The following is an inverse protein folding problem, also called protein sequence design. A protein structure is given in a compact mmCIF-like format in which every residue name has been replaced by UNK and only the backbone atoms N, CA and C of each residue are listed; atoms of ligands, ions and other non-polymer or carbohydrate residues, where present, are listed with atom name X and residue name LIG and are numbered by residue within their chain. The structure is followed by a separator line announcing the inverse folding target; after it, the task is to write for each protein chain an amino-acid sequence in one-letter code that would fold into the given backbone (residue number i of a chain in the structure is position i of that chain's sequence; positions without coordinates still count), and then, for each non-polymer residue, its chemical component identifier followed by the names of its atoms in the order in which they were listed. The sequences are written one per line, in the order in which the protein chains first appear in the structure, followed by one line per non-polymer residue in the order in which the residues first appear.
data_IF_469184445930
#
_entry.id   IF_469184445930
#
_cell.length_a   1.000
_cell.length_b   1.000
_cell.length_c   1.000
_cell.angle_alpha   90.00
_cell.angle_beta   90.00
_cell.angle_gamma   90.00
#
_symmetry.space_group_name_H-M   'P 1'
#
loop_
_entity.id
_entity.type
_entity.pdbx_description
1 polymer ?
#
# COMPACT_ATOMS: atom_id res chain seq x y z
N UNK A 1 22.84 4.45 -16.29
CA UNK A 1 23.36 3.73 -14.81
C UNK A 1 21.76 4.43 -14.40
N UNK A 2 21.08 3.66 -13.19
CA UNK A 2 20.27 4.06 -12.96
C UNK A 2 20.22 4.87 -10.93
N UNK A 3 19.68 5.75 -11.00
CA UNK A 3 19.42 6.36 -9.49
C UNK A 3 19.37 5.62 -8.29
N UNK A 4 20.24 6.19 -7.31
CA UNK A 4 19.92 5.73 -6.15
C UNK A 4 19.74 6.70 -5.10
N UNK A 5 19.20 7.94 -5.44
CA UNK A 5 18.77 8.39 -4.96
C UNK A 5 17.47 8.62 -4.24
N UNK A 6 17.08 8.92 -2.88
CA UNK A 6 15.85 9.04 -2.41
C UNK A 6 14.64 9.60 -3.35
N UNK A 7 14.90 11.10 -3.65
CA UNK A 7 14.43 11.71 -4.47
C UNK A 7 14.06 11.22 -6.03
N UNK A 8 14.35 10.48 -6.39
CA UNK A 8 14.67 9.66 -7.41
C UNK A 8 14.12 7.96 -7.64
N UNK A 9 13.84 7.75 -6.69
CA UNK A 9 13.18 6.35 -6.57
C UNK A 9 12.07 6.29 -5.92
N UNK A 10 10.60 5.39 -6.66
CA UNK A 10 9.49 5.54 -6.47
C UNK A 10 9.23 3.98 -6.34
N UNK A 11 8.21 3.56 -5.63
CA UNK A 11 7.70 2.23 -5.61
C UNK A 11 6.28 2.68 -5.88
N UNK A 12 5.56 1.66 -7.12
CA UNK A 12 4.07 1.51 -7.18
C UNK A 12 3.65 -0.27 -7.66
N UNK A 13 2.68 -0.14 -7.21
CA UNK A 13 2.33 -1.63 -7.77
C UNK A 13 0.47 -1.99 -7.29
N UNK A 14 0.13 -2.94 -7.63
CA UNK A 14 -1.02 -2.90 -7.80
C UNK A 14 -1.86 -4.30 -7.37
N UNK A 15 -2.74 -4.76 -6.32
CA UNK A 15 -2.86 -5.79 -5.25
C UNK A 15 -2.09 -6.07 -4.32
N UNK A 16 -1.37 -7.30 -4.46
CA UNK A 16 -0.03 -7.51 -3.56
C UNK A 16 0.74 -6.72 -3.76
N UNK A 17 1.33 -6.46 -5.00
CA UNK A 17 2.04 -5.62 -5.41
C UNK A 17 1.84 -3.67 -5.09
N UNK A 18 0.83 -3.61 -4.59
CA UNK A 18 0.06 -2.37 -4.24
C UNK A 18 0.60 -2.43 -2.27
N UNK A 19 0.19 -3.92 -1.74
CA UNK A 19 0.88 -3.76 -0.62
C UNK A 19 2.01 -3.66 -0.38
N UNK A 20 2.99 -4.43 -1.46
CA UNK A 20 4.17 -4.61 -1.62
C UNK A 20 4.81 -2.91 -1.54
N UNK A 21 4.56 -2.37 -2.16
CA UNK A 21 4.82 -0.85 -2.49
C UNK A 21 4.79 -0.13 -1.49
N UNK A 22 3.80 -0.11 -0.67
CA UNK A 22 3.32 0.75 0.91
C UNK A 22 4.24 0.06 2.08
N UNK A 23 4.14 -1.31 1.92
CA UNK A 23 5.11 -1.75 2.85
C UNK A 23 6.70 -1.70 2.76
N UNK A 24 7.46 -1.57 1.40
CA UNK A 24 8.79 -1.06 1.02
C UNK A 24 8.84 0.78 1.61
N UNK A 25 7.59 0.91 1.32
CA UNK A 25 7.96 2.49 1.88
C UNK A 25 7.50 3.14 3.39
N UNK A 26 7.03 2.08 3.77
CA UNK A 26 7.09 2.35 4.98
C UNK A 26 7.88 1.80 5.75
N UNK A 27 8.81 0.77 5.53
CA UNK A 27 10.02 -0.31 5.96
C UNK A 27 11.12 0.69 5.81
N UNK A 28 11.32 1.11 4.84
CA UNK A 28 12.73 1.41 4.05
C UNK A 28 12.08 3.14 3.84
N UNK A 29 11.77 4.32 4.51
CA UNK A 29 11.38 5.75 3.90
C UNK A 29 12.47 6.10 3.95
N UNK A 30 13.60 5.94 4.38
CA UNK A 30 14.91 6.84 3.09
C UNK A 30 15.51 6.40 1.78
N UNK A 31 14.52 5.05 1.72
CA UNK A 31 15.15 4.69 0.53
C UNK A 31 13.71 5.26 -0.67
N UNK A 32 13.03 5.37 -0.36
CA UNK A 32 11.56 5.74 -1.08
C UNK A 32 11.26 7.20 -0.89
N UNK A 33 10.80 7.83 -1.86
CA UNK A 33 10.50 9.45 -2.10
C UNK A 33 9.17 9.63 -2.27
N UNK A 34 8.39 8.86 -3.09
CA UNK A 34 7.08 8.15 -3.19
C UNK A 34 6.68 6.47 -3.28
N UNK A 35 5.47 6.56 -3.39
CA UNK A 35 4.73 5.19 -3.17
C UNK A 35 3.52 5.23 -3.31
N UNK A 36 3.00 4.98 -4.65
CA UNK A 36 2.18 3.96 -5.29
C UNK A 36 1.20 2.34 -4.83
N UNK A 37 -0.23 2.87 -4.42
CA UNK A 37 -0.46 1.94 -3.87
C UNK A 37 -1.98 1.81 -4.70
N UNK A 38 -2.41 0.75 -5.72
CA UNK A 38 -3.75 0.59 -6.29
C UNK A 38 -4.09 -0.28 -6.14
N UNK A 39 -5.14 -0.50 -5.54
CA UNK A 39 -6.39 -1.81 -5.09
C UNK A 39 -5.49 -2.12 -4.15
N UNK A 40 -4.79 -1.61 -3.46
CA UNK A 40 -3.61 -2.46 -2.16
C UNK A 40 -4.12 -3.38 -1.56
N UNK A 41 -4.02 -4.83 -1.10
CA UNK A 41 -4.08 -5.78 -0.09
C UNK A 41 -3.61 -4.61 1.29
N UNK A 42 -4.02 -3.73 2.03
CA UNK A 42 -3.00 -2.71 2.77
C UNK A 42 -3.44 -2.91 4.13
N UNK A 43 -4.60 -4.04 4.64
CA UNK A 43 -4.52 -4.35 5.63
C UNK A 43 -4.79 -5.87 5.73
N UNK A 44 -3.37 -6.40 6.37
CA UNK A 44 -3.82 -7.92 6.90
C UNK A 44 -4.08 -7.82 7.92
N UNK A 45 -5.01 -7.64 8.49
CA UNK A 45 -6.03 -7.84 9.62
C UNK A 45 -6.68 -9.00 9.54
N UNK A 46 -7.01 -10.07 10.86
CA UNK A 46 -8.19 -11.10 10.88
C UNK A 46 -9.21 -11.37 10.51
N UNK A 47 -9.88 -9.81 10.07
CA UNK A 47 -10.95 -9.30 8.97
C UNK A 47 -10.52 -9.89 7.54
N UNK A 48 -9.44 -9.34 7.01
CA UNK A 48 -9.20 -8.90 5.61
C UNK A 48 -8.51 -10.57 5.56
N UNK A 49 -8.06 -11.25 5.98
CA UNK A 49 -7.88 -12.67 5.63
C UNK A 49 -8.73 -13.77 5.38
N UNK A 50 -10.35 -13.16 5.93
CA UNK A 50 -11.42 -14.05 5.33
C UNK A 50 -11.48 -13.45 3.88
N UNK A 51 -11.20 -12.54 2.84
CA UNK A 51 -11.73 -12.01 1.62
C UNK A 51 -10.54 -13.15 0.97
N UNK A 52 -9.20 -12.94 1.84
CA UNK A 52 -7.82 -13.33 0.53
C UNK A 52 -7.64 -14.93 0.74
N UNK A 53 -8.44 -15.87 1.78
CA UNK A 53 -8.44 -17.06 1.77
C UNK A 53 -9.34 -17.43 1.02
N UNK A 54 -10.61 -16.84 0.73
CA UNK A 54 -11.02 -17.14 -0.83
C UNK A 54 -10.28 -16.59 -2.11
N UNK A 55 -9.63 -16.22 -2.15
CA UNK A 55 -8.53 -16.22 -3.52
C UNK A 55 -7.81 -17.67 -3.48
N UNK A 56 -7.07 -18.05 -2.25
CA UNK A 56 -5.73 -18.56 -2.14
C UNK A 56 -6.20 -19.47 -0.58
N UNK A 57 -5.36 -20.48 -1.06
CA UNK A 57 -5.36 -21.28 0.13
C UNK A 57 -4.65 -20.78 1.80
N UNK A 58 -4.92 -21.07 2.75
CA UNK A 58 -3.90 -20.60 3.77
C UNK A 58 -2.75 -20.99 3.90
N UNK A 59 -2.34 -22.42 3.49
CA UNK A 59 -0.93 -22.34 3.20
C UNK A 59 -0.12 -21.80 1.95
N UNK A 60 -0.88 -21.06 1.36
CA UNK A 60 0.12 -20.24 0.11
C UNK A 60 0.32 -18.42 0.92
N UNK A 61 -0.76 -17.85 2.07
CA UNK A 61 -0.23 -17.13 2.81
C UNK A 61 0.51 -17.11 3.58
N UNK A 62 0.62 -18.25 4.53
CA UNK A 62 1.63 -18.69 5.20
C UNK A 62 2.93 -19.06 4.80
N UNK A 63 2.95 -19.64 3.71
CA UNK A 63 4.53 -19.66 2.82
C UNK A 63 5.15 -18.02 2.63
N UNK A 64 4.46 -16.56 2.73
CA UNK A 64 4.34 -15.61 2.17
C UNK A 64 5.02 -14.80 3.88
N UNK A 65 4.00 -15.27 4.39
CA UNK A 65 4.12 -14.06 5.85
C UNK A 65 3.80 -14.71 6.90
N UNK A 66 4.33 -16.06 7.40
CA UNK A 66 4.90 -17.13 8.10
C UNK A 66 3.11 -17.25 8.82
N UNK A 67 3.03 -17.57 10.05
CA UNK A 67 1.63 -17.96 11.09
C UNK A 67 0.52 -16.62 10.76
N UNK A 68 -0.30 -16.72 10.34
CA UNK A 68 -1.43 -15.41 10.27
C UNK A 68 -1.59 -15.10 11.45
N UNK A 69 -1.23 -15.21 12.30
CA UNK A 69 -2.42 -14.62 13.45
C UNK A 69 -0.99 -13.70 14.33
N UNK A 70 0.49 -14.12 13.54
CA UNK A 70 1.67 -12.95 13.79
C UNK A 70 2.10 -11.86 13.01
N UNK A 71 1.01 -11.56 12.18
CA UNK A 71 1.31 -10.40 10.99
C UNK A 71 0.83 -9.46 11.61
N UNK A 72 -0.41 -9.08 12.95
CA UNK A 72 -1.08 -8.07 13.21
C UNK A 72 0.31 -7.39 14.02
N UNK A 73 0.71 -6.22 13.93
CA UNK A 73 1.57 -5.95 14.94
C UNK A 73 3.32 -6.55 14.39
N UNK A 74 3.16 -6.88 13.34
CA UNK A 74 4.71 -7.11 12.97
C UNK A 74 5.20 -6.66 11.47
N UNK A 75 6.17 -6.42 10.94
CA UNK A 75 6.94 -5.72 10.00
C UNK A 75 5.89 -6.26 8.78
N UNK A 76 5.39 -7.41 8.72
CA UNK A 76 4.06 -7.48 7.47
C UNK A 76 3.39 -6.94 7.88
N UNK A 77 2.55 -5.70 8.62
CA UNK A 77 1.76 -5.04 9.19
C UNK A 77 1.96 -3.44 8.61
N UNK A 78 1.78 -3.15 8.08
CA UNK A 78 1.37 -1.77 6.97
C UNK A 78 0.63 -0.97 8.15
N UNK A 79 -0.15 -1.01 9.16
CA UNK A 79 -0.46 -0.02 10.07
C UNK A 79 0.55 0.36 11.30
N UNK A 80 1.00 -1.15 12.01
CA UNK A 80 1.79 -0.94 12.29
C UNK A 80 3.78 -0.31 12.13
N UNK A 81 3.69 -0.59 10.48
CA UNK A 81 4.86 -0.35 10.60
C UNK A 81 4.86 1.69 10.13
N UNK A 82 3.39 1.86 10.10
CA UNK A 82 3.06 3.67 10.03
C UNK A 82 3.61 3.58 11.15
N UNK A 83 3.37 3.48 12.09
CA UNK A 83 2.69 3.38 13.59
C UNK A 83 4.32 4.04 13.99
N UNK A 84 5.53 3.05 13.96
CA UNK A 84 6.38 2.81 14.43
C UNK A 84 7.58 4.20 13.98
N UNK A 85 7.12 4.79 12.57
CA UNK A 85 7.61 5.80 11.78
C UNK A 85 6.79 7.10 12.49
N UNK A 86 5.44 6.99 12.86
CA UNK A 86 4.84 7.90 13.60
C UNK A 86 5.84 8.48 15.46
N UNK A 87 6.16 7.69 16.00
CA UNK A 87 6.85 7.23 17.10
C UNK A 87 8.16 7.86 17.08
N UNK A 88 8.97 7.42 15.96
CA UNK A 88 10.28 7.33 15.66
C UNK A 88 10.34 9.13 15.08
N UNK A 89 9.24 9.82 14.62
CA UNK A 89 9.62 11.21 13.78
C UNK A 89 10.41 10.93 12.68
N UNK A 90 10.27 9.76 11.94
CA UNK A 90 10.64 9.50 11.12
C UNK A 90 10.23 10.20 9.79
N UNK A 91 11.32 10.90 9.09
CA UNK A 91 10.36 11.49 7.86
C UNK A 91 10.33 10.43 6.30
N UNK A 92 8.67 10.15 6.22
CA UNK A 92 7.88 9.62 5.70
C UNK A 92 8.10 10.15 4.02
N UNK A 93 7.91 8.66 2.70
CA UNK A 93 7.22 8.72 1.14
C UNK A 93 5.76 9.39 1.45
N UNK A 94 5.89 10.28 0.59
CA UNK A 94 4.50 10.77 -0.42
C UNK A 94 3.88 9.29 -0.96
N UNK A 95 2.32 9.73 -0.12
CA UNK A 95 1.33 8.07 -0.40
C UNK A 95 0.35 8.84 -1.73
N UNK A 96 0.02 7.56 -2.48
CA UNK A 96 -0.83 7.46 -3.35
C UNK A 96 -1.57 6.48 -3.29
N UNK A 97 -2.63 6.06 -2.87
CA UNK A 97 -3.72 5.22 -3.17
C UNK A 97 -4.70 5.13 -3.67
N UNK A 98 -5.08 4.61 -4.57
CA UNK A 98 -6.46 4.30 -5.31
C UNK A 98 -7.27 3.18 -4.94
N UNK A 99 -8.01 3.09 -5.03
CA UNK A 99 -9.24 1.76 -5.16
C UNK A 99 -10.84 2.08 -5.90
N UNK A 100 -11.32 0.76 -6.59
CA UNK A 100 -12.57 0.87 -7.05
C UNK A 100 -13.40 1.26 -5.96
N UNK A 101 -14.78 1.76 -6.19
CA UNK A 101 -15.78 1.66 -5.43
C UNK A 101 -16.26 0.49 -5.56
N UNK A 102 -16.29 -0.36 -6.45
CA UNK A 102 -16.85 -2.01 -6.26
C UNK A 102 -15.63 -3.17 -5.82
N UNK A 103 -14.41 -2.57 -5.52
CA UNK A 103 -13.43 -3.33 -5.36
C UNK A 103 -13.64 -4.43 -4.01
N UNK A 104 -13.59 -5.52 -3.22
CA UNK A 104 -13.54 -6.01 -2.34
C UNK A 104 -12.59 -5.11 -1.06
N UNK A 105 -11.68 -5.08 -1.74
CA UNK A 105 -10.62 -3.87 -0.67
C UNK A 105 -10.64 -2.69 0.04
N UNK A 106 -11.63 -2.12 -1.15
CA UNK A 106 -12.12 -0.64 -0.62
C UNK A 106 -11.96 -0.44 0.66
N UNK A 107 -12.65 -0.98 1.82
CA UNK A 107 -12.50 -0.63 3.03
C UNK A 107 -11.29 -0.55 3.73
N UNK A 108 -10.18 -1.67 3.27
CA UNK A 108 -9.25 -1.59 3.83
C UNK A 108 -8.01 -0.35 3.52
N UNK A 109 -8.77 0.11 2.22
CA UNK A 109 -7.78 1.36 2.03
C UNK A 109 -8.40 2.49 1.93
N UNK A 110 -9.88 2.76 2.45
CA UNK A 110 -9.86 3.87 3.16
C UNK A 110 -9.76 3.65 4.64
N UNK A 111 -9.52 2.52 5.36
CA UNK A 111 -8.79 2.44 6.49
C UNK A 111 -6.98 3.10 7.13
N UNK A 112 -6.37 2.79 5.30
CA UNK A 112 -4.65 2.89 5.31
C UNK A 112 -5.30 4.46 5.05
N UNK A 113 -6.40 5.16 4.25
CA UNK A 113 -6.15 6.29 4.25
C UNK A 113 -6.44 7.09 5.12
N UNK A 114 -7.24 6.97 5.79
CA UNK A 114 -7.43 7.58 7.54
C UNK A 114 -6.23 7.23 8.64
N UNK A 115 -5.64 6.23 8.34
CA UNK A 115 -4.25 6.12 9.23
C UNK A 115 -2.94 7.29 8.89
N UNK A 116 -3.16 7.24 7.68
CA UNK A 116 -2.21 8.08 7.20
C UNK A 116 -2.31 9.89 7.32
N UNK A 117 -4.17 9.71 7.37
CA UNK A 117 -4.11 11.26 7.99
C UNK A 117 -3.97 11.42 9.01
N UNK A 118 -4.19 10.56 10.05
CA UNK A 118 -4.14 10.52 11.50
C UNK A 118 -2.54 10.63 11.90
N UNK A 119 -1.49 10.17 11.03
CA UNK A 119 -0.14 10.42 10.83
C UNK A 119 0.41 11.36 10.10
N UNK A 120 -0.46 12.47 9.98
CA UNK A 120 -0.11 13.37 9.26
C UNK A 120 0.69 13.32 7.90
N UNK A 121 0.44 12.28 7.46
CA UNK A 121 1.76 11.99 6.34
C UNK A 121 0.86 12.53 4.71
N UNK A 122 1.95 12.67 4.08
CA UNK A 122 1.51 13.12 2.83
C UNK A 122 1.44 11.90 1.82
N UNK A 123 -0.12 12.00 1.43
CA UNK A 123 -1.03 11.17 0.92
C UNK A 123 -2.26 11.69 0.20
N UNK A 124 -2.65 11.27 -1.13
CA UNK A 124 -3.38 11.02 -2.11
C UNK A 124 -4.29 9.98 -2.08
N UNK A 125 -5.35 9.54 -1.10
CA UNK A 125 -6.42 9.09 -1.82
C UNK A 125 -7.41 9.21 -2.10
N UNK A 126 -7.97 8.56 -3.63
CA UNK A 126 -8.82 8.54 -4.59
C UNK A 126 -9.63 7.08 -4.87
N UNK A 127 -10.96 7.47 -5.29
CA UNK A 127 -11.76 6.37 -5.53
C UNK A 127 -12.61 6.66 -7.09
N UNK A 128 -12.83 5.75 -7.89
CA UNK A 128 -13.96 5.80 -8.68
C UNK A 128 -14.37 4.82 -8.76
N UNK A 129 -15.55 4.59 -10.25
CA UNK A 129 -16.00 3.16 -10.37
C UNK A 129 -14.86 2.32 -11.17
N UNK A 130 -15.13 1.17 -10.58
CA UNK A 130 -14.71 -0.51 -10.95
C UNK A 130 -14.27 -1.26 -9.84
N UNK A 131 -13.88 -2.11 -10.21
CA UNK A 131 -13.83 -3.64 -9.45
C UNK A 131 -12.17 -3.83 -9.53
N UNK A 132 -11.93 -4.84 -8.78
CA UNK A 132 -10.48 -5.22 -8.53
C UNK A 132 -9.93 -5.86 -9.68
N UNK A 133 -9.91 -5.26 -11.12
CA UNK A 133 -9.91 -5.67 -12.45
C UNK A 133 -8.71 -4.83 -13.26
N UNK A 134 -8.18 -5.53 -14.01
CA UNK A 134 -7.20 -4.43 -15.27
C UNK A 134 -7.93 -3.64 -15.28
N UNK A 135 -8.99 -3.76 -15.76
CA UNK A 135 -9.85 -2.35 -16.24
C UNK A 135 -9.48 -0.91 -15.71
N UNK A 136 -9.91 -1.43 -14.01
CA UNK A 136 -9.24 -0.27 -13.06
C UNK A 136 -8.01 0.15 -12.67
N UNK A 137 -7.31 -0.99 -13.14
CA UNK A 137 -5.51 -0.33 -12.92
C UNK A 137 -5.18 0.39 -14.25
N UNK A 138 -5.75 -0.52 -15.57
CA UNK A 138 -4.61 0.41 -16.53
C UNK A 138 -5.00 1.54 -16.83
N UNK A 139 -6.54 2.31 -16.58
CA UNK A 139 -6.93 3.55 -16.32
C UNK A 139 -6.20 4.38 -14.79
N UNK A 140 -5.86 3.71 -13.88
CA UNK A 140 -5.59 4.38 -12.56
C UNK A 140 -4.16 4.49 -12.31
N UNK A 141 -3.25 3.44 -13.28
CA UNK A 141 -1.81 3.81 -13.49
C UNK A 141 -1.43 5.04 -14.18
N UNK A 142 -2.23 5.14 -14.85
CA UNK A 142 -1.70 6.75 -15.69
C UNK A 142 -2.13 7.58 -14.06
N UNK A 143 -3.05 7.97 -13.95
CA UNK A 143 -2.97 8.86 -12.91
C UNK A 143 -1.78 8.55 -11.70
N UNK A 144 -1.65 7.30 -11.30
CA UNK A 144 -0.75 7.39 -10.40
C UNK A 144 0.91 8.12 -10.67
N UNK A 145 1.41 7.68 -12.21
CA UNK A 145 2.44 8.13 -13.25
C UNK A 145 2.52 9.54 -13.21
N UNK A 146 1.37 9.95 -13.46
CA UNK A 146 0.87 11.56 -13.77
C UNK A 146 1.71 12.67 -12.19
N UNK A 147 0.82 11.25 -11.01
CA UNK A 147 1.07 12.13 -9.85
C UNK A 147 2.79 12.57 -8.92
N UNK A 148 3.33 10.89 -9.45
CA UNK A 148 4.73 10.72 -9.18
C UNK A 148 5.65 11.91 -9.30
N UNK A 149 6.65 11.84 -8.54
CA UNK A 149 7.20 13.16 -8.48
C UNK A 149 8.54 13.31 -9.71
N UNK A 150 7.86 12.65 -10.91
CA UNK A 150 8.67 12.03 -11.79
C UNK A 150 9.77 13.47 -12.81
N UNK A 151 11.12 13.99 -12.68
CA UNK A 151 11.16 15.17 -13.37
C UNK A 151 11.02 14.84 -14.57
N UNK A 152 10.04 15.84 -15.51
CA UNK A 152 9.62 15.89 -16.87
C UNK A 152 11.20 16.46 -17.95
#
# INVERSE_FOLDING_TARGET
QLSTKREKTFAAGLSMGGYGALKLGLAKPESFAAVASLSGAVSLSSTSFGELLKVRKLSYWEGIFGPLDQIEGSIHDPLYLLQQLVESQTEMPQFYLCCGEQDMLLSANQQMAQALEQAQASYTFETGPGEHDWVFWDEWIQKALAWLPIPK
#
